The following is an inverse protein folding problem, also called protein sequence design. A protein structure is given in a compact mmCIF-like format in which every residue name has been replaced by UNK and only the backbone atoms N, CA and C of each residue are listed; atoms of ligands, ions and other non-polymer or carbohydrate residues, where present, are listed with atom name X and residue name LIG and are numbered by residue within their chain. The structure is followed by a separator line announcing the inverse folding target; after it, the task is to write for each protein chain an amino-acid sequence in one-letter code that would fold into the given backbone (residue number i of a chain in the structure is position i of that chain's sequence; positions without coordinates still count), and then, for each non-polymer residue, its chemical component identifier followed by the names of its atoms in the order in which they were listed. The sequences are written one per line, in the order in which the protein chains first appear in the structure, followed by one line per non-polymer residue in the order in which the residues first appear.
data_IF_133275035939
#
_entry.id   IF_133275035939
#
_cell.length_a   1.000
_cell.length_b   1.000
_cell.length_c   1.000
_cell.angle_alpha   90.00
_cell.angle_beta   90.00
_cell.angle_gamma   90.00
#
_symmetry.space_group_name_H-M   'P 1'
#
loop_
_entity.id
_entity.type
_entity.pdbx_description
1 polymer ?
#
# COMPACT_ATOMS: atom_id res chain seq x y z
N UNK A 1 16.68 6.47 -11.05
CA UNK A 1 15.96 6.37 -12.24
C UNK A 1 14.69 6.16 -11.97
N UNK A 2 13.66 6.84 -11.34
CA UNK A 2 12.13 6.42 -11.58
C UNK A 2 11.27 6.71 -12.93
N UNK A 3 10.84 5.15 -13.09
CA UNK A 3 10.42 5.18 -14.08
C UNK A 3 8.72 5.97 -13.79
N UNK A 4 8.26 7.18 -14.37
CA UNK A 4 7.32 7.56 -14.48
C UNK A 4 6.66 6.34 -15.18
N UNK A 5 5.89 5.50 -14.51
CA UNK A 5 4.72 4.51 -14.69
C UNK A 5 3.20 5.34 -15.23
N UNK A 6 2.91 6.23 -14.28
CA UNK A 6 1.84 7.22 -14.72
C UNK A 6 1.08 7.33 -15.79
N UNK A 7 1.58 7.17 -17.00
CA UNK A 7 1.23 7.72 -18.39
C UNK A 7 1.84 6.71 -19.77
N UNK A 8 1.45 5.55 -19.97
CA UNK A 8 1.49 4.96 -21.22
C UNK A 8 -0.45 4.38 -21.52
N UNK A 9 -0.71 5.05 -22.41
CA UNK A 9 -2.19 4.55 -22.86
C UNK A 9 -1.64 2.72 -23.56
N UNK A 10 -2.74 1.79 -22.62
CA UNK A 10 -2.32 0.79 -22.81
C UNK A 10 -3.54 -0.11 -24.16
N UNK A 11 -3.13 0.27 -25.24
CA UNK A 11 -3.28 -0.14 -26.19
C UNK A 11 -2.22 -1.04 -26.29
N UNK A 12 -2.16 -2.42 -26.44
CA UNK A 12 -1.35 -3.63 -26.23
C UNK A 12 -0.44 -4.14 -25.17
N UNK A 13 -1.09 -4.03 -24.20
CA UNK A 13 -0.52 -5.27 -23.22
C UNK A 13 -0.61 -6.10 -23.59
N UNK A 14 -0.03 -7.47 -23.85
CA UNK A 14 -0.18 -8.86 -23.21
C UNK A 14 -0.34 -9.24 -22.00
N UNK A 15 -0.82 -10.66 -22.07
CA UNK A 15 -1.23 -11.21 -20.35
C UNK A 15 0.33 -11.51 -19.58
N UNK A 16 0.77 -11.97 -20.12
CA UNK A 16 2.38 -11.81 -19.12
C UNK A 16 2.89 -10.37 -18.69
N UNK A 17 2.31 -9.70 -19.59
CA UNK A 17 3.05 -7.80 -19.11
C UNK A 17 2.09 -7.67 -17.89
N UNK A 18 0.36 -7.72 -17.85
CA UNK A 18 -0.21 -7.54 -16.93
C UNK A 18 0.09 -8.14 -15.94
N UNK A 19 0.28 -9.71 -15.65
CA UNK A 19 0.98 -10.29 -14.40
C UNK A 19 1.78 -10.08 -14.09
N UNK A 20 3.20 -10.11 -14.76
CA UNK A 20 4.33 -9.25 -14.30
C UNK A 20 4.06 -7.96 -12.90
N UNK A 21 3.01 -7.37 -13.94
CA UNK A 21 2.81 -5.66 -13.36
C UNK A 21 2.37 -6.33 -11.69
N UNK A 22 1.80 -7.72 -11.76
CA UNK A 22 1.19 -7.41 -10.11
C UNK A 22 1.73 -8.54 -9.35
N UNK A 23 3.04 -9.09 -9.80
CA UNK A 23 3.81 -10.31 -9.51
C UNK A 23 4.34 -9.47 -8.02
N UNK A 24 5.10 -7.85 -8.17
CA UNK A 24 6.00 -7.01 -7.01
C UNK A 24 4.51 -7.18 -5.85
N UNK A 25 3.30 -6.89 -6.30
CA UNK A 25 2.23 -6.40 -5.62
C UNK A 25 1.71 -7.59 -4.56
N UNK A 26 1.87 -9.00 -5.09
CA UNK A 26 1.43 -10.15 -4.23
C UNK A 26 2.20 -10.63 -3.22
N UNK A 27 3.53 -10.27 -3.89
CA UNK A 27 4.84 -11.03 -3.28
C UNK A 27 5.55 -9.68 -1.93
N UNK A 28 4.61 -8.76 -1.62
CA UNK A 28 5.51 -7.88 -0.90
C UNK A 28 5.46 -8.06 0.63
N UNK A 29 6.25 -7.65 1.28
CA UNK A 29 6.78 -7.68 2.67
C UNK A 29 5.73 -7.62 3.60
N UNK A 30 4.99 -6.99 2.98
CA UNK A 30 3.54 -6.59 4.01
C UNK A 30 2.87 -8.22 4.89
N UNK A 31 2.82 -9.35 3.85
CA UNK A 31 1.90 -10.22 3.90
C UNK A 31 2.73 -11.00 4.48
N UNK A 32 3.80 -10.96 4.62
CA UNK A 32 4.69 -11.98 5.77
C UNK A 32 4.29 -11.14 7.46
N UNK A 33 4.54 -9.30 7.51
CA UNK A 33 4.17 -8.16 8.30
C UNK A 33 2.48 -9.18 9.08
N UNK A 34 1.80 -9.30 8.57
CA UNK A 34 0.37 -9.68 8.20
C UNK A 34 0.60 -11.06 9.11
N UNK A 35 1.09 -12.14 8.65
CA UNK A 35 1.48 -13.08 9.61
C UNK A 35 2.13 -13.15 11.40
N UNK A 36 3.12 -12.28 11.11
CA UNK A 36 3.59 -11.95 12.41
C UNK A 36 2.51 -11.11 13.16
N UNK A 37 1.55 -10.30 12.80
CA UNK A 37 0.65 -9.49 13.28
C UNK A 37 -0.19 -10.86 14.15
N UNK A 38 -0.73 -11.51 13.19
CA UNK A 38 -1.35 -12.45 13.54
C UNK A 38 -1.00 -13.53 14.63
N UNK A 39 0.14 -14.03 14.65
CA UNK A 39 0.77 -14.84 15.55
C UNK A 39 1.09 -14.03 16.73
N UNK A 40 1.48 -12.31 16.77
CA UNK A 40 1.27 -11.31 17.75
C UNK A 40 0.03 -11.53 18.65
N UNK A 41 -1.39 -11.33 17.91
CA UNK A 41 -2.79 -11.90 18.59
C UNK A 41 -2.71 -13.09 19.40
N UNK A 42 -2.60 -13.77 18.40
CA UNK A 42 -2.79 -15.25 19.16
C UNK A 42 -1.84 -15.07 20.90
N UNK A 43 -0.62 -14.77 20.61
CA UNK A 43 0.17 -15.09 22.08
C UNK A 43 -0.19 -13.96 22.38
N UNK A 44 -1.13 -13.26 22.31
CA UNK A 44 -1.78 -12.18 23.63
C UNK A 44 -0.78 -11.01 23.54
N UNK A 45 -0.08 -10.84 22.87
CA UNK A 45 1.47 -9.78 22.62
C UNK A 45 0.85 -8.36 23.34
N UNK A 46 1.71 -7.94 23.89
CA UNK A 46 1.40 -6.01 24.44
C UNK A 46 1.30 -5.08 23.64
N UNK A 47 0.75 -3.96 24.03
CA UNK A 47 0.18 -2.81 22.83
C UNK A 47 1.30 -2.23 21.92
N UNK A 48 2.30 -2.05 22.65
CA UNK A 48 3.61 -1.76 22.11
C UNK A 48 4.26 -2.39 21.02
N UNK A 49 4.52 -3.75 21.38
CA UNK A 49 4.79 -4.73 20.44
C UNK A 49 3.72 -5.12 19.07
N UNK A 50 2.22 -4.90 19.36
CA UNK A 50 1.11 -4.42 18.68
C UNK A 50 1.25 -3.54 17.50
N UNK A 51 1.72 -2.40 18.18
CA UNK A 51 1.57 -1.11 17.51
C UNK A 51 2.95 -1.13 16.41
N UNK A 52 3.66 -1.73 17.17
CA UNK A 52 5.32 -1.76 16.14
C UNK A 52 5.15 -2.39 14.80
N UNK A 53 4.26 -3.68 14.77
CA UNK A 53 4.30 -4.49 13.77
C UNK A 53 3.15 -4.26 13.00
N UNK A 54 2.15 -3.38 13.78
CA UNK A 54 0.67 -2.98 12.79
C UNK A 54 1.26 -2.04 11.94
N UNK A 55 2.41 -0.57 12.41
CA UNK A 55 3.17 0.40 11.79
C UNK A 55 3.83 -0.61 10.66
N UNK A 56 4.76 -1.53 10.53
CA UNK A 56 5.30 -2.21 9.65
C UNK A 56 4.38 -2.58 8.80
N UNK A 57 3.30 -2.91 8.84
CA UNK A 57 1.86 -3.79 7.87
C UNK A 57 1.55 -2.80 7.23
N UNK A 58 1.02 -1.82 8.13
CA UNK A 58 0.69 -0.72 7.58
C UNK A 58 1.15 0.42 6.40
N UNK A 59 2.43 0.48 6.74
CA UNK A 59 3.15 1.40 6.26
C UNK A 59 3.13 0.83 4.73
N UNK A 60 3.92 -0.59 4.31
CA UNK A 60 4.08 -1.50 3.25
C UNK A 60 2.36 -1.52 2.41
N UNK A 61 1.04 -1.25 3.12
CA UNK A 61 0.17 -1.28 2.64
C UNK A 61 0.27 -0.18 2.00
N UNK A 62 0.19 1.10 2.72
CA UNK A 62 -0.13 2.38 2.15
C UNK A 62 1.03 3.13 1.36
N UNK A 63 2.25 2.46 1.48
CA UNK A 63 3.46 3.43 0.69
C UNK A 63 3.71 2.53 -0.73
N UNK A 64 3.17 1.51 -0.82
CA UNK A 64 3.28 0.96 -1.43
C UNK A 64 2.40 -0.05 -2.87
N UNK A 65 1.96 -0.83 -1.82
CA UNK A 65 0.85 -1.86 -2.44
C UNK A 65 -0.74 -0.98 -2.55
N UNK A 66 -1.20 -0.04 -2.22
CA UNK A 66 -2.29 0.90 -1.83
C UNK A 66 -2.02 2.19 -3.26
N UNK A 67 -0.59 2.35 -3.46
CA UNK A 67 -0.31 3.11 -4.68
C UNK A 67 -0.39 2.01 -5.47
N UNK A 68 0.35 0.92 -5.93
CA UNK A 68 0.56 0.32 -7.01
C UNK A 68 -1.15 0.23 -7.55
N UNK A 69 -1.87 -0.60 -6.65
CA UNK A 69 -3.17 -0.90 -6.97
C UNK A 69 -3.88 0.17 -8.29
N UNK A 70 -3.67 1.40 -7.04
CA UNK A 70 -4.60 2.49 -7.16
C UNK A 70 -4.33 3.28 -9.01
N UNK A 71 -2.54 2.60 -9.22
CA UNK A 71 -2.27 3.01 -10.60
C UNK A 71 -3.33 2.11 -11.31
N UNK A 72 -3.74 1.24 -11.13
CA UNK A 72 -4.80 0.11 -12.20
C UNK A 72 -5.80 0.35 -12.09
N UNK A 73 -6.75 0.73 -11.22
CA UNK A 73 -8.02 1.16 -10.62
C UNK A 73 -8.61 1.55 -11.54
N UNK A 74 -8.65 2.59 -12.59
CA UNK A 74 -9.53 3.24 -13.83
C UNK A 74 -9.80 1.97 -14.53
N UNK A 75 -8.31 1.20 -15.18
CA UNK A 75 -8.48 0.05 -16.13
C UNK A 75 -9.20 -0.74 -15.75
N UNK A 76 -8.94 -1.15 -14.28
CA UNK A 76 -9.78 -2.63 -13.67
C UNK A 76 -10.99 -2.61 -13.81
N UNK A 77 -11.74 -1.15 -13.34
CA UNK A 77 -13.19 -0.61 -12.90
C UNK A 77 -13.66 -0.92 -14.88
N UNK A 78 -13.04 -0.17 -15.63
CA UNK A 78 -13.27 -0.63 -17.02
C UNK A 78 -13.64 -1.99 -17.58
N UNK A 79 -12.69 -3.04 -17.04
CA UNK A 79 -12.55 -4.20 -17.33
C UNK A 79 -13.73 -4.74 -16.88
N UNK A 80 -14.30 -4.62 -15.53
CA UNK A 80 -15.50 -4.88 -14.96
C UNK A 80 -16.42 -4.58 -15.32
N UNK A 81 -16.75 -3.15 -15.93
CA UNK A 81 -18.17 -2.78 -16.07
C UNK A 81 -18.20 -3.19 -17.85
N UNK A 82 -17.70 -3.36 -18.57
CA UNK A 82 -17.57 -3.99 -19.93
C UNK A 82 -17.69 -5.33 -20.11
N UNK A 83 -17.35 -6.38 -18.95
CA UNK A 83 -17.83 -7.07 -18.83
C UNK A 83 -19.09 -8.44 -17.94
N UNK A 84 -19.73 -9.03 -19.04
CA UNK A 84 -20.91 -9.93 -18.20
C UNK A 84 -20.71 -10.75 -17.43
N UNK A 85 -19.35 -11.56 -17.22
CA UNK A 85 -18.82 -12.42 -16.47
C UNK A 85 -18.30 -12.12 -15.21
N UNK A 86 -18.25 -10.86 -14.51
CA UNK A 86 -17.91 -10.58 -13.47
C UNK A 86 -19.16 -9.73 -12.48
N UNK A 87 -19.99 -10.22 -12.84
CA UNK A 87 -21.52 -9.66 -12.26
C UNK A 87 -21.07 -9.70 -10.65
N UNK A 88 -20.91 -10.46 -9.93
CA UNK A 88 -20.93 -10.64 -8.40
C UNK A 88 -19.86 -9.08 -8.10
N UNK A 89 -18.68 -8.98 -9.22
CA UNK A 89 -17.70 -8.54 -8.41
C UNK A 89 -18.15 -6.95 -8.96
N UNK A 90 -18.72 -6.83 -9.86
CA UNK A 90 -18.88 -5.38 -10.24
C UNK A 90 -20.43 -4.53 -9.39
N UNK A 91 -21.14 -5.56 -8.38
CA UNK A 91 -21.97 -5.82 -7.55
C UNK A 91 -21.30 -5.08 -6.54
N UNK A 92 -20.17 -6.39 -5.93
CA UNK A 92 -19.27 -5.26 -4.80
C UNK A 92 -18.69 -4.00 -5.13
N UNK A 93 -17.67 -3.71 -5.94
CA UNK A 93 -18.08 -2.49 -6.54
C UNK A 93 -18.58 -1.51 -6.14
N UNK A 94 -19.90 -1.53 -6.67
CA UNK A 94 -21.02 -0.33 -6.63
C UNK A 94 -21.15 -0.52 -5.16
N UNK A 95 -21.08 -1.44 -4.34
CA UNK A 95 -21.45 -1.36 -2.21
C UNK A 95 -20.08 -0.25 -2.29
N UNK A 96 -18.66 -0.33 -2.72
CA UNK A 96 -18.07 0.46 -2.50
C UNK A 96 -18.12 1.80 -2.90
N UNK A 97 -18.58 2.47 -4.35
CA UNK A 97 -18.43 2.92 -4.73
C UNK A 97 -19.38 4.37 -4.01
N UNK A 98 -20.92 3.44 -3.62
CA UNK A 98 -21.89 4.37 -2.68
C UNK A 98 -21.24 4.37 -1.28
N UNK A 99 -20.68 3.81 -0.49
CA UNK A 99 -20.32 3.86 0.90
C UNK A 99 -18.82 4.77 0.81
N UNK A 100 -17.99 5.31 -0.38
CA UNK A 100 -16.80 5.72 -0.30
C UNK A 100 -17.13 7.20 -0.25
N UNK A 101 -16.45 8.12 0.77
CA UNK A 101 -16.04 9.15 0.79
C UNK A 101 -15.08 9.89 0.58
N UNK A 102 -14.34 9.38 0.34
CA UNK A 102 -12.69 10.05 -0.37
C UNK A 102 -12.96 9.96 -1.74
N UNK A 103 -12.34 10.86 -2.12
CA UNK A 103 -11.84 10.82 -3.93
C UNK A 103 -10.78 10.64 -4.34
N UNK A 104 -10.18 9.56 -5.02
CA UNK A 104 -9.04 9.06 -5.65
C UNK A 104 -7.76 9.91 -5.17
N UNK A 105 -7.53 11.14 -5.19
CA UNK A 105 -6.43 12.32 -4.80
C UNK A 105 -6.82 12.06 -3.39
N UNK A 106 -7.98 12.13 -2.53
CA UNK A 106 -8.49 12.04 -1.19
C UNK A 106 -7.80 11.24 -0.40
N UNK A 107 -7.52 9.64 -1.20
CA UNK A 107 -7.04 8.75 -0.57
C UNK A 107 -5.35 8.54 -0.65
N UNK A 108 -5.00 9.51 -1.62
CA UNK A 108 -3.64 9.40 -2.00
C UNK A 108 -3.06 10.21 -0.90
N UNK A 109 -3.70 11.45 -0.66
CA UNK A 109 -3.48 12.71 0.22
C UNK A 109 -3.35 12.07 1.62
N UNK A 110 -4.39 11.55 2.00
CA UNK A 110 -4.92 10.53 3.16
C UNK A 110 -3.53 9.80 3.75
N UNK A 111 -3.13 8.80 2.84
CA UNK A 111 -2.09 8.01 2.72
C UNK A 111 -0.73 8.57 3.12
N UNK A 112 -0.51 9.93 3.30
CA UNK A 112 0.88 10.88 3.27
C UNK A 112 0.35 11.64 4.28
N UNK A 113 -0.72 11.30 5.01
CA UNK A 113 -0.95 11.51 7.05
C UNK A 113 -1.38 12.85 6.66
N UNK A 114 -2.09 13.49 5.59
CA UNK A 114 -2.47 14.62 5.44
C UNK A 114 -4.48 14.34 4.89
N UNK A 115 -5.14 15.65 4.87
CA UNK A 115 -6.68 15.64 4.39
C UNK A 115 -6.43 16.97 3.35
N UNK A 116 -7.51 16.09 2.42
CA UNK A 116 -7.82 17.51 1.39
C UNK A 116 -9.23 18.09 2.24
N UNK A 117 -9.15 19.84 1.76
CA UNK A 117 -10.11 20.28 2.71
C UNK A 117 -11.57 19.93 2.46
N UNK A 118 -11.83 19.17 1.56
CA UNK A 118 -13.28 18.71 0.63
C UNK A 118 -13.48 17.52 1.18
N UNK A 119 -12.45 16.52 1.74
CA UNK A 119 -12.84 14.94 2.24
C UNK A 119 -13.60 14.93 3.93
N UNK A 120 -13.81 14.29 4.44
CA UNK A 120 -14.40 14.15 5.28
C UNK A 120 -13.50 13.55 6.18
N UNK A 121 -12.75 14.31 7.58
CA UNK A 121 -12.11 13.53 8.62
C UNK A 121 -12.60 12.01 8.98
N UNK A 122 -11.98 10.94 8.94
CA UNK A 122 -12.23 9.83 9.78
C UNK A 122 -12.64 10.17 11.01
N UNK A 123 -13.60 9.22 11.67
CA UNK A 123 -14.15 9.63 12.82
C UNK A 123 -13.16 8.39 14.01
N UNK A 124 -12.47 8.01 13.48
CA UNK A 124 -11.82 7.07 14.88
C UNK A 124 -10.23 6.92 14.54
N UNK A 125 -9.33 7.48 15.15
CA UNK A 125 -8.30 7.88 15.12
C UNK A 125 -7.55 6.25 16.28
N UNK A 126 -6.51 5.98 15.45
CA UNK A 126 -6.45 4.18 16.13
C UNK A 126 -5.47 4.21 17.32
N UNK A 127 -4.90 5.29 17.18
CA UNK A 127 -4.43 5.91 18.29
C UNK A 127 -4.33 6.18 19.96
N UNK A 128 -5.80 6.59 20.08
CA UNK A 128 -7.20 6.63 20.47
C UNK A 128 -7.91 5.86 21.20
N UNK A 129 -7.88 4.49 20.28
CA UNK A 129 -8.14 3.52 20.99
C UNK A 129 -7.95 2.39 21.78
N UNK A 130 -8.63 2.63 22.79
CA UNK A 130 -8.53 1.56 23.98
C UNK A 130 -7.90 0.21 23.47
N UNK A 131 -6.91 -0.55 24.50
CA UNK A 131 -6.46 -1.47 24.29
C UNK A 131 -7.05 -2.96 23.83
N UNK A 132 -8.46 -2.99 24.18
CA UNK A 132 -9.01 -3.77 23.48
C UNK A 132 -9.62 -3.45 21.96
N UNK A 133 -9.98 -2.57 22.30
CA UNK A 133 -10.48 -1.91 21.13
C UNK A 133 -9.37 -1.52 19.26
N UNK A 134 -8.46 -1.76 20.10
CA UNK A 134 -7.02 -1.94 18.84
C UNK A 134 -6.87 -2.86 18.49
N UNK A 135 -7.18 -4.07 19.97
CA UNK A 135 -6.63 -5.46 19.52
C UNK A 135 -8.00 -6.03 18.49
N UNK A 136 -9.35 -5.36 18.42
CA UNK A 136 -10.41 -5.72 17.64
C UNK A 136 -10.49 -4.91 16.61
N UNK A 137 -10.03 -4.22 16.13
CA UNK A 137 -9.35 -3.43 14.98
C UNK A 137 -8.55 -4.42 14.01
N UNK A 138 -7.17 -4.56 14.91
CA UNK A 138 -6.16 -5.44 14.41
C UNK A 138 -6.62 -6.78 14.10
N UNK A 139 -7.73 -7.45 14.73
CA UNK A 139 -8.31 -8.78 14.54
C UNK A 139 -8.76 -8.66 13.15
N UNK A 140 -9.80 -7.74 13.25
CA UNK A 140 -10.87 -7.30 11.62
C UNK A 140 -9.90 -6.94 10.43
N UNK A 141 -9.13 -6.46 10.62
CA UNK A 141 -7.44 -6.11 10.00
C UNK A 141 -7.43 -7.28 9.06
N UNK A 142 -6.47 -7.65 9.82
CA UNK A 142 -5.57 -9.11 9.79
C UNK A 142 -6.74 -10.10 9.19
N UNK A 143 -7.89 -10.09 9.21
CA UNK A 143 -8.79 -11.58 8.76
C UNK A 143 -9.31 -10.71 7.50
N UNK A 144 -8.97 -9.58 6.99
CA UNK A 144 -9.93 -9.22 5.67
C UNK A 144 -9.59 -9.77 4.75
N UNK A 145 -10.50 -10.11 3.30
CA UNK A 145 -10.54 -10.75 2.52
C UNK A 145 -9.75 -10.28 1.34
N UNK A 146 -9.01 -9.06 1.54
CA UNK A 146 -7.62 -8.55 0.85
C UNK A 146 -6.50 -9.85 1.22
N UNK A 147 -6.17 -9.94 2.04
CA UNK A 147 -5.49 -11.17 2.56
C UNK A 147 -5.06 -12.68 2.15
N UNK A 148 -6.34 -13.34 1.98
CA UNK A 148 -7.29 -14.08 1.61
C UNK A 148 -7.14 -14.39 -0.13
N UNK A 149 -7.65 -13.10 -0.84
CA UNK A 149 -7.58 -12.99 -2.02
C UNK A 149 -6.17 -13.15 -2.89
N UNK A 150 -5.25 -12.46 -2.23
CA UNK A 150 -3.98 -12.01 -1.92
C UNK A 150 -2.97 -14.03 -2.53
N UNK A 151 -3.59 -14.54 -0.95
CA UNK A 151 -2.66 -15.94 -0.94
C UNK A 151 -3.29 -16.88 -2.53
N UNK A 152 -4.98 -16.68 -2.29
CA UNK A 152 -5.61 -17.55 -4.01
C UNK A 152 -4.23 -17.12 -5.28
N UNK A 153 -3.97 -15.93 -5.40
CA UNK A 153 -3.45 -15.33 -6.90
C UNK A 153 -2.21 -15.96 -6.53
N UNK A 154 -1.15 -15.86 -5.28
CA UNK A 154 0.10 -16.40 -4.99
C UNK A 154 0.12 -17.83 -5.16
N UNK A 155 -1.11 -18.35 -4.81
CA UNK A 155 -1.17 -20.33 -5.22
C UNK A 155 -1.62 -20.35 -6.55
N UNK A 156 -1.73 -19.72 -7.55
CA UNK A 156 -2.10 -20.09 -8.86
C UNK A 156 -0.91 -19.45 -9.71
N UNK A 157 -0.03 -18.60 -9.02
CA UNK A 157 1.02 -18.22 -10.01
C UNK A 157 2.14 -19.48 -9.77
N UNK A 158 2.10 -20.32 -8.31
CA UNK A 158 3.22 -21.42 -8.19
C UNK A 158 2.96 -22.67 -8.80
N UNK A 159 1.02 -22.68 -9.26
CA UNK A 159 1.02 -23.62 -9.42
C UNK A 159 1.18 -23.38 -11.34
N UNK A 160 0.89 -22.51 -11.91
CA UNK A 160 1.25 -22.25 -13.44
C UNK A 160 3.22 -22.27 -13.50
N UNK A 161 3.84 -22.49 -12.59
CA UNK A 161 5.34 -22.42 -12.59
C UNK A 161 5.22 -24.02 -12.55
N UNK A 162 4.84 -24.83 -11.84
CA UNK A 162 4.76 -26.10 -11.79
C UNK A 162 4.79 -27.20 -12.81
N UNK A 163 3.03 -26.59 -13.38
CA UNK A 163 3.13 -27.36 -14.53
C UNK A 163 3.56 -27.23 -15.81
N UNK A 164 4.39 -25.70 -15.81
CA UNK A 164 5.20 -25.79 -17.25
C UNK A 164 6.11 -26.98 -17.74
N UNK A 165 6.21 -27.57 -16.46
CA UNK A 165 7.23 -28.92 -16.42
C UNK A 165 6.89 -30.08 -16.64
N UNK A 166 5.12 -30.64 -17.10
CA UNK A 166 4.74 -31.32 -17.95
C UNK A 166 3.36 -31.34 -17.94
N UNK A 167 2.97 -31.67 -19.52
CA UNK A 167 1.67 -32.37 -19.78
C UNK A 167 0.98 -30.59 -20.96
N UNK A 168 0.13 -31.55 -22.01
CA UNK A 168 -0.49 -30.53 -23.15
C UNK A 168 -0.72 -29.51 -23.20
N UNK A 169 -0.18 -28.17 -23.87
CA UNK A 169 -0.03 -26.90 -23.56
C UNK A 169 -1.63 -26.22 -23.76
N UNK A 170 -2.25 -27.00 -24.63
CA UNK A 170 -2.94 -25.55 -25.16
C UNK A 170 -4.47 -25.54 -24.56
N UNK A 171 -5.01 -26.52 -23.93
CA UNK A 171 -6.55 -25.85 -23.73
C UNK A 171 -6.51 -26.02 -21.45
N UNK A 172 -5.69 -26.36 -21.13
CA UNK A 172 -5.23 -26.31 -19.70
C UNK A 172 -4.89 -24.94 -19.31
N UNK A 173 -4.02 -23.91 -20.03
CA UNK A 173 -3.17 -22.42 -20.28
C UNK A 173 -4.28 -21.58 -20.12
N UNK A 174 -5.35 -21.97 -21.00
CA UNK A 174 -6.30 -20.83 -21.18
C UNK A 174 -7.18 -20.68 -19.81
N UNK A 175 -7.92 -21.82 -19.57
CA UNK A 175 -8.50 -21.91 -18.16
C UNK A 175 -7.87 -21.62 -16.97
N UNK A 176 -6.45 -21.68 -16.74
CA UNK A 176 -5.86 -21.38 -15.60
C UNK A 176 -5.44 -20.32 -15.71
N UNK A 177 -5.10 -19.20 -17.39
CA UNK A 177 -4.70 -17.92 -16.89
C UNK A 177 -6.31 -17.37 -16.83
N UNK A 178 -7.50 -17.69 -17.38
CA UNK A 178 -8.65 -17.16 -16.75
C UNK A 178 -9.17 -17.30 -15.33
N UNK A 179 -8.41 -17.97 -14.59
CA UNK A 179 -8.58 -18.45 -13.24
C UNK A 179 -7.71 -17.40 -12.73
N UNK A 180 -6.75 -17.10 -12.99
CA UNK A 180 -5.57 -16.03 -12.63
C UNK A 180 -5.84 -14.99 -12.47
N UNK A 181 -6.71 -14.36 -13.51
CA UNK A 181 -7.00 -12.99 -14.23
C UNK A 181 -8.67 -12.89 -13.16
N UNK A 182 -9.53 -14.02 -13.15
CA UNK A 182 -10.23 -13.83 -12.28
C UNK A 182 -9.91 -13.67 -10.55
N UNK A 183 -9.24 -14.14 -10.18
CA UNK A 183 -8.19 -14.00 -8.73
C UNK A 183 -7.79 -12.72 -8.47
N UNK A 184 -7.65 -12.68 -9.75
CA UNK A 184 -6.43 -10.79 -9.70
C UNK A 184 -7.72 -9.58 -9.34
N UNK A 185 -8.79 -10.20 -9.89
CA UNK A 185 -9.80 -8.79 -10.52
C UNK A 185 -10.63 -9.05 -8.63
N UNK A 186 -10.43 -10.19 -8.18
CA UNK A 186 -11.30 -10.70 -7.28
C UNK A 186 -9.89 -9.68 -5.87
N UNK A 187 -8.67 -9.67 -6.09
CA UNK A 187 -7.34 -9.17 -5.49
C UNK A 187 -8.35 -7.86 -5.31
N UNK A 188 -7.98 -7.18 -6.29
CA UNK A 188 -8.41 -5.87 -6.79
C UNK A 188 -9.71 -5.57 -6.08
N UNK A 189 -10.84 -6.24 -6.26
CA UNK A 189 -11.91 -6.05 -5.44
C UNK A 189 -11.70 -5.86 -3.94
N UNK A 190 -11.24 -6.58 -3.46
CA UNK A 190 -11.09 -6.69 -2.18
C UNK A 190 -10.52 -5.93 -1.49
N UNK A 191 -9.39 -5.06 -2.50
CA UNK A 191 -8.39 -3.97 -1.99
C UNK A 191 -9.38 -2.27 -1.74
N UNK A 192 -10.45 -2.05 -2.79
CA UNK A 192 -11.22 -1.23 -2.74
C UNK A 192 -12.38 -2.03 -1.35
N UNK A 193 -12.65 -2.61 -1.22
CA UNK A 193 -13.37 -2.55 0.02
C UNK A 193 -12.98 -2.73 1.45
N UNK A 194 -11.09 -2.79 1.18
CA UNK A 194 -10.26 -2.64 2.47
C UNK A 194 -10.02 -1.13 2.56
N UNK A 195 -9.95 -0.07 1.92
CA UNK A 195 -9.56 1.02 1.57
C UNK A 195 -10.83 1.56 1.87
N UNK A 196 -12.11 1.12 2.15
CA UNK A 196 -13.38 1.59 1.98
C UNK A 196 -13.60 1.53 3.67
N UNK A 197 -13.26 0.59 4.37
CA UNK A 197 -12.64 0.08 5.46
C UNK A 197 -12.15 1.16 6.35
N UNK A 198 -11.13 1.49 6.03
CA UNK A 198 -9.75 2.18 6.38
C UNK A 198 -10.36 3.43 6.34
N UNK A 199 -11.65 4.00 5.45
CA UNK A 199 -11.78 5.52 5.66
C UNK A 199 -12.66 5.91 6.43
N UNK A 200 -13.01 4.80 7.65
CA UNK A 200 -13.45 5.30 9.11
C UNK A 200 -12.40 5.71 10.04
N UNK A 201 -11.07 5.23 9.50
CA UNK A 201 -9.67 5.14 10.13
C UNK A 201 -8.82 6.31 9.89
N UNK A 202 -8.59 7.77 11.09
CA UNK A 202 -7.50 7.81 11.40
C UNK A 202 -6.24 7.25 11.90
N UNK A 203 -5.39 6.93 10.80
CA UNK A 203 -4.03 6.56 11.37
C UNK A 203 -2.44 7.46 10.51
N UNK A 204 -2.34 8.34 11.46
CA UNK A 204 -0.74 8.67 11.05
C UNK A 204 0.50 8.48 11.66
N UNK A 205 1.19 7.66 10.65
CA UNK A 205 2.21 7.04 11.11
C UNK A 205 3.58 7.83 11.40
N UNK A 206 3.72 9.27 11.73
CA UNK A 206 4.47 10.16 12.41
C UNK A 206 3.87 10.55 13.83
N UNK A 207 2.56 9.81 14.16
CA UNK A 207 2.20 9.85 15.35
C UNK A 207 3.00 9.57 16.28
N UNK A 208 3.40 10.37 17.31
CA UNK A 208 4.48 10.47 18.41
C UNK A 208 6.06 10.21 17.95
N UNK A 209 5.79 10.93 16.63
CA UNK A 209 7.52 11.55 16.36
C UNK A 209 7.74 12.81 15.47
N UNK A 210 6.61 12.91 16.44
CA UNK A 210 6.94 14.78 16.30
C UNK A 210 8.49 15.40 16.67
N UNK A 211 8.63 16.48 16.31
CA UNK A 211 10.02 16.97 16.76
C UNK A 211 9.71 17.65 18.01
N UNK A 212 10.29 17.42 18.83
CA UNK A 212 9.94 17.99 20.07
C UNK A 212 9.74 19.81 19.82
N UNK A 213 9.06 20.58 20.69
CA UNK A 213 9.36 22.03 20.35
C UNK A 213 10.71 22.45 20.37
N UNK A 214 11.24 22.47 21.66
CA UNK A 214 12.53 22.79 21.76
C UNK A 214 13.68 22.44 20.95
N UNK A 215 13.58 21.25 20.20
CA UNK A 215 14.66 20.73 19.12
C UNK A 215 13.78 21.48 17.62
N UNK A 216 12.40 22.09 17.41
CA UNK A 216 11.74 22.36 16.25
C UNK A 216 12.61 23.80 16.21
N UNK A 217 12.44 24.60 17.25
CA UNK A 217 12.81 25.97 17.62
C UNK A 217 14.74 26.21 17.53
N UNK A 218 14.91 25.14 17.76
CA UNK A 218 16.60 24.92 17.87
C UNK A 218 16.87 24.65 15.98
N UNK A 219 16.05 24.08 15.67
CA UNK A 219 16.21 23.75 14.06
C UNK A 219 16.38 25.11 13.05
N UNK A 220 15.11 25.73 13.96
CA UNK A 220 14.52 26.96 12.94
C UNK A 220 15.66 28.31 13.23
N UNK A 221 15.87 28.05 14.30
CA UNK A 221 17.43 28.99 14.70
C UNK A 221 18.19 29.19 13.94
N UNK A 222 18.53 27.50 13.97
CA UNK A 222 19.98 26.69 13.10
C UNK A 222 19.82 27.62 11.68
N UNK A 223 18.95 27.20 10.91
CA UNK A 223 18.62 27.22 9.67
C UNK A 223 18.50 29.34 9.14
N UNK A 224 17.81 30.07 10.18
CA UNK A 224 17.88 31.61 10.47
C UNK A 224 19.31 32.23 10.54
N UNK A 225 19.86 31.28 11.12
CA UNK A 225 21.44 31.90 11.83
C UNK A 225 22.21 31.70 9.97
N UNK A 226 22.22 30.31 9.36
CA UNK A 226 22.84 30.07 8.76
C UNK A 226 22.13 31.24 7.16
N UNK A 227 20.98 31.51 7.07
CA UNK A 227 20.21 32.33 5.97
C UNK A 227 20.25 33.72 6.31
N UNK A 228 21.04 34.08 7.27
CA UNK A 228 21.51 35.74 7.90
C UNK A 228 22.86 35.30 7.95
N UNK A 229 23.43 34.16 7.52
CA UNK A 229 25.00 34.11 7.19
C UNK A 229 26.04 33.99 8.62
N UNK A 230 24.67 34.51 10.04
CA UNK A 230 25.52 34.46 10.92
C UNK A 230 26.41 33.27 11.46
N UNK A 231 25.88 32.05 10.93
CA UNK A 231 27.03 30.88 10.75
C UNK A 231 27.20 30.33 9.47
N UNK A 232 28.99 29.89 9.23
CA UNK A 232 29.09 29.89 7.90
C UNK A 232 29.10 28.08 7.94
N UNK A 233 27.84 27.58 7.23
CA UNK A 233 28.24 26.26 6.63
C UNK A 233 29.36 25.48 6.67
N UNK A 234 29.71 24.40 7.08
CA UNK A 234 30.55 23.48 6.07
C UNK A 234 30.03 22.88 4.50
N UNK A 235 31.12 23.24 4.16
CA UNK A 235 30.74 23.09 2.48
C UNK A 235 30.87 21.29 2.48
N UNK A 236 29.44 21.15 1.31
CA UNK A 236 29.15 19.67 1.33
C UNK A 236 30.59 19.03 0.88
N UNK A 237 31.65 19.17 0.45
CA UNK A 237 32.55 18.43 -0.06
C UNK A 237 33.12 18.00 1.51
N UNK A 238 33.39 19.15 2.03
CA UNK A 238 34.41 18.89 3.79
C UNK A 238 33.45 18.01 4.51
N UNK A 239 32.55 17.98 4.35
CA UNK A 239 31.24 17.20 5.33
C UNK A 239 31.77 15.47 4.50
N UNK A 240 31.81 15.56 3.25
CA UNK A 240 31.83 14.33 2.34
C UNK A 240 33.31 13.53 2.25
N UNK A 241 33.99 14.42 2.46
CA UNK A 241 36.15 14.28 2.96
C UNK A 241 35.57 13.53 4.55
N UNK A 242 35.04 14.44 5.40
CA UNK A 242 34.99 13.71 6.70
C UNK A 242 34.31 12.29 6.62
N UNK A 243 32.96 11.89 6.21
CA UNK A 243 32.74 10.45 5.78
C UNK A 243 33.53 9.34 4.64
N UNK A 244 34.61 9.76 4.25
CA UNK A 244 34.98 9.01 3.24
C UNK A 244 34.31 8.92 1.84
N UNK A 245 33.30 9.70 1.90
CA UNK A 245 32.61 9.78 0.42
C UNK A 245 32.97 11.11 -0.58
N UNK A 246 33.24 10.32 -1.68
CA UNK A 246 33.36 10.90 -2.91
C UNK A 246 32.27 10.89 -3.71
N UNK A 247 31.90 12.93 -3.88
CA UNK A 247 31.09 13.40 -4.09
C UNK A 247 30.96 13.32 -5.72
N UNK A 248 30.33 12.31 -6.85
CA UNK A 248 30.78 12.33 -7.85
C UNK A 248 29.92 13.23 -8.39
N UNK A 249 30.54 14.76 -8.95
CA UNK A 249 29.23 15.77 -9.93
C UNK A 249 29.19 15.46 -10.78
N UNK A 250 27.66 15.38 -11.19
CA UNK A 250 27.11 14.82 -12.18
C UNK A 250 26.85 16.22 -13.01
N UNK A 251 27.28 16.57 -13.95
CA UNK A 251 27.79 17.96 -14.46
C UNK A 251 26.46 17.62 -15.53
#
# INVERSE_FOLDING_TARGET
MERNMAKLPFKGITDAQFLNGFLPIVEHSLFVDRERLLTLLATDADRDTLTEVFRMCFEGYYYDVAFALDSYETRLLSILDSSDTYTALKHRVAIVQRKRRASPTGREVRRMGTFLPTDSVPEIKVSALSNHAFREFLHTLVKSEFFAAQARVVKLLNQREGDAAGTSLYEATAAEEDRLREAIYEFFVCHLEFEQFLEDYEYDPDEGLEIQPEVAEELEQSITDHTSGSVKGTPLQEVAKRFGVNLKCTH
#
